data_IF_249939328185
#
_entry.id   IF_249939328185
#
_cell.length_a   1.000
_cell.length_b   1.000
_cell.length_c   1.000
_cell.angle_alpha   90.00
_cell.angle_beta   90.00
_cell.angle_gamma   90.00
#
_symmetry.space_group_name_H-M   'P 1'
#
loop_
_entity.id
_entity.type
_entity.pdbx_description
1 polymer ?
#
# COMPACT_ATOMS: atom_id res chain seq x y z
N UNK A 1 35.66 5.77 7.69
CA UNK A 1 35.78 6.96 7.41
C UNK A 1 35.67 7.11 5.80
N UNK A 2 34.35 7.40 5.15
CA UNK A 2 33.88 7.55 3.62
C UNK A 2 33.01 7.03 3.45
N UNK A 3 31.60 8.02 4.35
CA UNK A 3 30.51 8.91 3.08
C UNK A 3 29.47 7.77 2.73
N UNK A 4 28.54 8.34 2.85
CA UNK A 4 27.17 7.44 2.64
C UNK A 4 26.60 7.68 1.28
N UNK A 5 26.36 6.19 1.05
CA UNK A 5 25.19 5.82 -0.33
C UNK A 5 23.88 5.35 0.39
N UNK A 6 23.15 7.01 -0.10
CA UNK A 6 22.01 6.58 1.01
C UNK A 6 21.11 6.80 -0.21
N UNK A 7 21.60 6.25 -1.28
CA UNK A 7 20.39 5.87 -2.94
C UNK A 7 19.71 4.76 -2.18
N UNK A 8 18.40 5.52 -2.07
CA UNK A 8 17.09 5.19 -2.07
C UNK A 8 17.01 3.47 -3.05
N UNK A 9 17.08 2.26 -2.09
CA UNK A 9 16.92 1.20 -3.32
C UNK A 9 16.19 1.33 -4.06
N UNK A 10 16.66 1.25 -5.25
CA UNK A 10 15.96 1.18 -6.77
C UNK A 10 15.46 0.03 -6.86
N UNK A 11 14.81 -1.01 -6.05
CA UNK A 11 14.43 -2.18 -6.58
C UNK A 11 12.91 -2.55 -6.31
N UNK A 12 12.19 -1.74 -5.93
CA UNK A 12 10.57 -2.24 -5.88
C UNK A 12 9.78 -0.65 -5.99
N UNK A 13 8.49 -1.15 -7.33
CA UNK A 13 7.45 0.17 -6.95
C UNK A 13 7.08 0.29 -6.04
N UNK A 14 7.27 1.14 -4.93
CA UNK A 14 6.58 1.59 -3.46
C UNK A 14 5.88 3.12 -4.58
N UNK A 15 4.63 2.43 -3.76
CA UNK A 15 3.50 3.83 -4.05
C UNK A 15 3.79 5.07 -3.68
N UNK A 16 5.16 5.29 -2.99
CA UNK A 16 5.75 6.47 -2.35
C UNK A 16 5.24 8.09 -3.45
N UNK A 17 4.79 8.07 -4.75
CA UNK A 17 4.23 9.46 -5.05
C UNK A 17 2.63 9.72 -4.17
N UNK A 18 2.02 8.14 -4.28
CA UNK A 18 0.73 8.45 -3.77
C UNK A 18 0.78 8.91 -2.27
N UNK A 19 1.91 8.59 -1.47
CA UNK A 19 1.88 8.71 0.42
C UNK A 19 2.39 10.49 0.29
N UNK A 20 3.48 10.94 -0.86
CA UNK A 20 3.58 12.56 -0.80
C UNK A 20 2.32 13.47 -1.21
N UNK A 21 1.63 12.59 -2.30
CA UNK A 21 0.22 13.65 -2.39
C UNK A 21 -0.60 13.90 -1.70
N UNK A 22 -0.48 12.52 -1.05
CA UNK A 22 -2.04 12.71 0.36
C UNK A 22 -1.56 13.72 1.36
N UNK A 23 -0.28 13.43 1.78
CA UNK A 23 0.67 14.32 2.98
C UNK A 23 0.11 15.67 2.83
N UNK A 24 0.34 16.29 0.96
CA UNK A 24 0.59 17.40 0.57
C UNK A 24 -1.10 17.74 0.64
N UNK A 25 -1.98 17.01 0.22
CA UNK A 25 -3.46 17.08 0.39
C UNK A 25 -4.16 17.27 1.88
N UNK A 26 -3.96 16.90 2.51
CA UNK A 26 -4.01 16.75 4.21
C UNK A 26 -3.04 18.38 4.85
N UNK A 27 -2.33 19.02 4.00
CA UNK A 27 -1.53 20.31 4.56
C UNK A 27 -3.01 21.17 5.22
N UNK A 28 -3.43 21.65 4.21
CA UNK A 28 -4.60 22.37 4.48
C UNK A 28 -5.86 22.50 5.92
N UNK A 29 -5.85 20.94 6.46
CA UNK A 29 -6.32 20.56 7.44
C UNK A 29 -5.34 20.88 8.85
N UNK A 30 -4.34 20.39 8.61
CA UNK A 30 -3.45 20.39 9.74
C UNK A 30 -2.92 21.67 9.67
N UNK A 31 -2.85 22.47 8.96
CA UNK A 31 -2.39 24.28 9.28
C UNK A 31 -3.77 24.77 10.43
N UNK A 32 -4.73 24.45 9.18
CA UNK A 32 -6.08 25.09 9.70
C UNK A 32 -6.61 24.46 11.37
N UNK A 33 -6.01 23.10 11.51
CA UNK A 33 -6.62 23.00 12.80
C UNK A 33 -5.58 23.57 14.07
N UNK A 34 -4.68 23.53 13.37
CA UNK A 34 -3.26 24.09 14.30
C UNK A 34 -3.63 25.62 14.69
N UNK A 35 -3.86 26.59 13.33
CA UNK A 35 -3.96 27.58 13.45
C UNK A 35 -5.49 27.63 14.82
N UNK A 36 -6.29 26.88 14.86
CA UNK A 36 -8.03 26.63 15.35
C UNK A 36 -7.47 26.38 16.84
N UNK A 37 -7.40 25.39 17.14
CA UNK A 37 -7.02 24.97 18.28
C UNK A 37 -5.23 25.15 18.90
N UNK A 38 -4.28 25.69 18.42
CA UNK A 38 -3.23 26.36 19.04
C UNK A 38 -2.05 25.16 19.34
N UNK A 39 -2.73 23.23 18.15
CA UNK A 39 -2.03 22.55 19.02
C UNK A 39 -2.52 21.63 17.46
N UNK A 40 -0.92 20.76 17.32
CA UNK A 40 -1.28 19.61 16.09
C UNK A 40 -2.20 18.77 16.28
N UNK A 41 -3.33 18.50 15.15
CA UNK A 41 -4.16 17.47 15.06
C UNK A 41 -3.05 15.69 15.54
N UNK A 42 -4.02 14.94 15.95
CA UNK A 42 -3.57 13.55 16.58
C UNK A 42 -3.66 12.88 14.85
N UNK A 43 -2.82 12.49 14.97
CA UNK A 43 -2.23 11.28 13.79
C UNK A 43 -1.97 9.98 14.44
N UNK A 44 -2.33 9.31 13.52
CA UNK A 44 -1.46 7.79 14.12
C UNK A 44 -0.18 7.40 13.80
N UNK A 45 0.65 7.01 14.28
CA UNK A 45 2.05 6.82 14.41
C UNK A 45 2.66 6.37 12.71
N UNK A 46 1.66 5.38 12.52
CA UNK A 46 1.91 4.87 10.98
C UNK A 46 1.77 5.77 10.07
N UNK A 47 0.62 6.69 10.54
CA UNK A 47 0.76 8.20 9.24
C UNK A 47 1.66 8.58 9.50
N UNK A 48 1.93 9.08 10.81
CA UNK A 48 3.19 10.32 10.60
C UNK A 48 4.81 9.62 10.17
N UNK A 49 4.97 8.27 10.66
CA UNK A 49 5.92 7.33 9.63
C UNK A 49 5.93 7.53 8.38
N UNK A 50 5.03 7.36 7.75
CA UNK A 50 4.89 7.95 6.08
C UNK A 50 5.21 9.32 5.74
N UNK A 51 4.61 10.07 6.43
CA UNK A 51 4.18 11.94 5.88
C UNK A 51 6.00 11.80 6.20
N UNK A 52 6.34 11.62 7.19
CA UNK A 52 8.28 11.91 7.35
C UNK A 52 8.82 10.97 6.38
N UNK A 53 8.54 10.05 5.86
CA UNK A 53 8.99 9.12 4.54
C UNK A 53 9.02 9.91 2.99
N UNK A 54 7.46 10.56 3.35
CA UNK A 54 7.14 11.40 2.04
C UNK A 54 8.00 12.37 2.01
N UNK A 55 8.05 13.34 3.47
CA UNK A 55 8.89 14.54 3.11
C UNK A 55 10.22 14.31 2.93
N UNK A 56 11.02 13.18 2.71
CA UNK A 56 12.01 13.42 1.90
C UNK A 56 12.15 13.68 0.57
N UNK A 57 10.88 12.78 -0.18
CA UNK A 57 11.02 13.12 -1.78
C UNK A 57 10.89 14.65 -1.89
N UNK A 58 11.47 14.87 -3.23
CA UNK A 58 11.07 16.10 -4.06
C UNK A 58 10.31 15.87 -4.85
N UNK A 59 9.76 17.57 -5.00
CA UNK A 59 9.19 17.38 -6.13
C UNK A 59 8.60 16.55 -7.21
N UNK A 60 10.59 16.83 -8.26
CA UNK A 60 10.65 16.14 -8.99
C UNK A 60 10.46 14.62 -8.88
N UNK A 61 11.23 14.02 -7.88
CA UNK A 61 10.93 12.42 -7.36
C UNK A 61 10.06 12.09 -6.95
N UNK A 62 9.16 12.61 -6.62
CA UNK A 62 7.82 12.49 -6.89
C UNK A 62 6.76 12.31 -8.52
N UNK A 63 7.48 13.26 -8.93
CA UNK A 63 7.14 13.35 -10.65
C UNK A 63 7.38 12.31 -11.14
N UNK A 64 8.48 11.46 -11.14
CA UNK A 64 9.04 10.36 -11.94
C UNK A 64 8.59 9.59 -11.28
N UNK A 65 8.24 9.45 -9.62
CA UNK A 65 7.34 8.41 -9.46
C UNK A 65 5.86 8.05 -10.06
N UNK A 66 5.21 8.76 -10.33
CA UNK A 66 4.12 9.36 -11.39
C UNK A 66 4.27 8.41 -12.94
N UNK A 67 5.43 9.01 -13.55
CA UNK A 67 5.81 8.96 -14.62
C UNK A 67 5.85 7.09 -14.69
N UNK A 68 6.54 6.63 -13.43
CA UNK A 68 6.73 5.11 -13.47
C UNK A 68 5.18 4.38 -13.26
N UNK A 69 4.60 4.78 -12.85
CA UNK A 69 3.28 4.75 -12.52
C UNK A 69 2.18 4.32 -13.75
N UNK A 70 2.05 5.63 -13.97
CA UNK A 70 1.80 5.53 -15.86
C UNK A 70 2.30 4.88 -16.49
N UNK A 71 3.52 4.35 -16.57
CA UNK A 71 4.12 3.61 -17.61
C UNK A 71 3.92 2.34 -17.54
N UNK A 72 3.92 2.09 -16.29
CA UNK A 72 3.18 0.41 -15.70
C UNK A 72 2.01 0.17 -15.76
N UNK A 73 0.83 1.48 -15.53
CA UNK A 73 -0.30 1.23 -15.97
C UNK A 73 -0.62 0.93 -17.81
N UNK A 74 0.18 1.67 -18.55
CA UNK A 74 0.41 1.31 -20.09
C UNK A 74 0.51 0.07 -20.36
N UNK A 75 1.50 -0.38 -19.51
CA UNK A 75 2.13 -1.62 -19.79
C UNK A 75 1.25 -2.98 -19.54
N UNK A 76 0.28 -2.67 -18.43
CA UNK A 76 -0.63 -3.74 -18.03
C UNK A 76 -2.30 -3.33 -18.96
N UNK A 77 -2.54 -2.43 -19.32
CA UNK A 77 -3.21 -1.95 -20.06
C UNK A 77 -2.95 -2.65 -21.96
N UNK A 78 -2.04 -2.54 -21.83
CA UNK A 78 -1.60 -2.85 -23.19
C UNK A 78 -1.51 -4.75 -23.76
N UNK A 79 -0.76 -5.57 -22.41
CA UNK A 79 0.00 -6.67 -22.49
C UNK A 79 -0.48 -7.71 -21.42
N UNK A 80 -1.89 -7.48 -20.51
CA UNK A 80 -2.14 -7.93 -19.94
C UNK A 80 -4.03 -7.81 -19.85
N UNK A 81 -4.56 -6.56 -19.94
CA UNK A 81 -6.06 -6.54 -20.26
C UNK A 81 -6.16 -7.05 -20.99
N UNK A 82 -6.83 -7.70 -22.06
CA UNK A 82 -7.79 -7.36 -23.55
C UNK A 82 -8.55 -8.31 -23.29
N UNK A 83 -9.67 -7.63 -24.30
CA UNK A 83 -11.35 -8.00 -24.30
C UNK A 83 -11.51 -9.32 -23.35
N UNK A 84 -12.26 -9.73 -22.21
CA UNK A 84 -12.64 -10.94 -21.89
C UNK A 84 -11.40 -11.68 -20.85
N UNK A 85 -10.13 -11.06 -20.70
CA UNK A 85 -9.27 -11.00 -19.76
C UNK A 85 -9.84 -11.17 -18.31
N UNK A 86 -9.35 -12.15 -17.49
CA UNK A 86 -9.58 -11.90 -15.65
C UNK A 86 -8.52 -12.04 -15.66
N UNK A 87 -8.41 -11.51 -14.85
CA UNK A 87 -6.82 -11.58 -13.82
C UNK A 87 -7.50 -12.30 -12.34
N UNK A 88 -6.93 -13.36 -11.59
CA UNK A 88 -7.09 -13.62 -10.46
C UNK A 88 -5.57 -13.78 -9.49
N UNK A 89 -5.89 -13.08 -8.33
CA UNK A 89 -4.63 -12.53 -7.65
C UNK A 89 -4.88 -13.29 -6.46
N UNK A 90 -4.16 -13.70 -5.58
CA UNK A 90 -4.21 -14.28 -4.16
C UNK A 90 -4.52 -12.56 -2.82
N UNK A 91 -5.07 -12.42 -2.34
CA UNK A 91 -5.34 -11.15 -1.53
C UNK A 91 -3.81 -11.27 -0.20
N UNK A 92 -3.71 -12.16 0.32
CA UNK A 92 -2.82 -12.55 1.08
C UNK A 92 -2.37 -13.73 1.40
N UNK A 93 -1.35 -13.98 2.20
CA UNK A 93 -0.39 -15.25 2.37
C UNK A 93 -1.32 -16.53 2.98
N UNK A 94 -2.25 -15.85 3.33
CA UNK A 94 -3.19 -17.01 3.89
C UNK A 94 -2.59 -17.47 5.26
N UNK A 95 -2.05 -16.25 6.10
CA UNK A 95 -1.41 -16.83 7.47
C UNK A 95 -2.27 -15.67 8.49
N UNK A 96 -2.36 -16.59 9.42
CA UNK A 96 -3.01 -15.41 10.60
C UNK A 96 -2.44 -14.24 11.12
N UNK A 97 -3.02 -13.13 11.24
CA UNK A 97 -2.40 -11.93 12.04
C UNK A 97 -3.38 -11.25 13.31
N UNK A 98 -2.77 -12.02 14.29
CA UNK A 98 -3.15 -11.93 15.52
C UNK A 98 -3.24 -10.75 15.70
N UNK A 99 -3.89 -10.26 16.68
CA UNK A 99 -3.48 -8.64 17.63
C UNK A 99 -2.62 -8.66 18.92
N UNK A 100 -2.36 -9.83 19.08
CA UNK A 100 -1.05 -9.71 19.70
C UNK A 100 0.10 -10.37 19.53
N UNK A 101 0.29 -10.31 17.91
CA UNK A 101 1.63 -9.97 16.99
C UNK A 101 1.90 -9.27 18.00
N UNK A 102 3.15 -9.12 17.60
CA UNK A 102 3.73 -7.21 17.63
C UNK A 102 3.39 -7.06 16.19
N UNK A 103 3.26 -5.46 16.06
CA UNK A 103 2.63 -4.87 14.97
C UNK A 103 3.96 -4.96 13.56
N UNK A 104 3.76 -5.39 12.60
CA UNK A 104 4.40 -5.67 11.54
C UNK A 104 5.17 -4.05 11.75
N UNK A 105 6.92 -3.74 11.25
CA UNK A 105 7.57 -2.66 10.96
C UNK A 105 6.69 -1.83 9.86
N UNK A 106 6.71 -0.50 10.17
CA UNK A 106 5.74 0.67 9.35
C UNK A 106 6.58 0.17 7.71
N UNK A 107 5.83 0.26 7.10
CA UNK A 107 6.43 -0.08 5.51
C UNK A 107 5.41 0.88 4.43
N UNK A 108 6.12 1.05 3.39
CA UNK A 108 5.61 1.50 2.36
C UNK A 108 4.38 0.64 1.55
N UNK A 109 3.47 1.20 0.72
CA UNK A 109 2.59 0.26 0.13
C UNK A 109 3.41 0.04 -0.96
N UNK A 110 3.63 -1.74 -1.39
CA UNK A 110 4.31 -1.91 -2.29
C UNK A 110 3.34 -1.76 -3.90
N UNK A 111 3.79 -1.34 -5.16
CA UNK A 111 3.02 -1.35 -6.05
C UNK A 111 2.49 -2.91 -7.48
N UNK A 112 2.90 -3.22 -6.88
CA UNK A 112 3.37 -4.47 -7.51
C UNK A 112 2.10 -5.80 -5.73
N UNK A 113 1.63 -5.15 -4.71
CA UNK A 113 0.52 -5.92 -4.16
C UNK A 113 -0.10 -6.13 -4.61
N UNK A 114 -1.13 -7.55 -4.99
CA UNK A 114 -2.08 -8.12 -5.71
C UNK A 114 -3.42 -6.61 -5.14
N UNK A 115 -3.78 -6.18 -4.46
CA UNK A 115 -4.77 -4.90 -4.01
C UNK A 115 -4.28 -3.27 -4.78
N UNK A 116 -3.28 -3.36 -5.30
CA UNK A 116 -2.48 -2.28 -6.10
C UNK A 116 -2.79 -2.47 -7.97
N UNK A 117 -3.33 -3.47 -8.15
CA UNK A 117 -3.47 -3.71 -9.55
C UNK A 117 -4.17 -3.20 -9.80
N UNK A 118 -5.16 -2.98 -9.41
CA UNK A 118 -6.74 -2.64 -9.93
C UNK A 118 -6.74 -0.87 -10.02
N UNK A 119 -6.49 -0.44 -8.99
CA UNK A 119 -6.26 1.24 -8.56
C UNK A 119 -5.01 1.96 -9.74
N UNK A 120 -4.16 0.85 -9.98
CA UNK A 120 -3.00 1.46 -10.88
C UNK A 120 -3.23 1.23 -12.45
N UNK A 121 -3.82 0.17 -12.70
CA UNK A 121 -5.02 -0.44 -13.99
C UNK A 121 -6.22 1.01 -14.36
N UNK A 122 -6.60 1.14 -12.73
CA UNK A 122 -8.14 1.97 -13.34
C UNK A 122 -9.38 0.64 -13.86
N UNK A 123 -8.90 -0.18 -13.61
CA UNK A 123 -9.87 -1.85 -13.62
C UNK A 123 -10.88 -1.41 -13.01
N UNK A 124 -11.98 -2.56 -12.55
CA UNK A 124 -13.07 -2.83 -11.90
C UNK A 124 -11.83 -4.25 -11.13
N UNK A 125 -12.77 -4.49 -9.79
CA UNK A 125 -12.33 -5.71 -9.04
C UNK A 125 -13.04 -5.92 -7.82
N UNK A 126 -13.29 -7.01 -7.84
CA UNK A 126 -14.14 -7.80 -6.71
C UNK A 126 -13.37 -9.01 -5.84
N UNK A 127 -13.14 -8.86 -4.66
CA UNK A 127 -12.93 -9.73 -3.68
C UNK A 127 -13.82 -10.51 -3.48
N UNK A 128 -13.87 -12.22 -3.51
CA UNK A 128 -14.14 -12.99 -3.28
C UNK A 128 -13.48 -13.86 -2.17
N UNK A 129 -14.46 -14.34 -0.90
CA UNK A 129 -13.82 -15.90 -0.26
C UNK A 129 -14.00 -17.21 -1.08
N UNK A 130 -13.18 -18.11 -1.41
CA UNK A 130 -12.81 -18.90 -2.41
C UNK A 130 -12.97 -20.15 -1.65
N UNK A 131 -12.54 -20.37 -0.18
CA UNK A 131 -12.36 -21.49 0.95
C UNK A 131 -11.78 -20.64 1.85
N UNK A 132 -11.27 -21.55 2.78
CA UNK A 132 -10.70 -21.96 4.18
C UNK A 132 -9.01 -22.82 4.22
N UNK A 133 -9.09 -22.17 4.60
CA UNK A 133 -7.53 -23.00 5.59
C UNK A 133 -7.77 -23.48 7.31
N UNK A 134 -7.37 -24.60 7.87
CA UNK A 134 -7.05 -24.57 9.38
C UNK A 134 -5.94 -23.93 9.47
N UNK A 135 -5.85 -22.98 10.55
CA UNK A 135 -4.55 -22.77 11.70
C UNK A 135 -5.26 -22.89 13.27
N UNK A 136 -4.08 -23.02 13.60
CA UNK A 136 -4.44 -23.34 15.36
C UNK A 136 -4.40 -21.86 15.80
N UNK A 137 -5.50 -21.24 16.67
CA UNK A 137 -5.75 -20.16 17.11
C UNK A 137 -4.61 -20.24 18.40
N UNK A 138 -4.03 -18.62 18.14
CA UNK A 138 -3.44 -18.29 19.70
C UNK A 138 -4.25 -18.06 21.14
N UNK A 139 -5.80 -17.80 20.51
CA UNK A 139 -6.96 -17.30 21.65
C UNK A 139 -6.91 -18.58 22.16
N UNK A 140 -7.86 -19.26 21.38
CA UNK A 140 -8.69 -20.67 22.18
C UNK A 140 -7.92 -21.97 22.13
N UNK A 141 -6.77 -21.90 21.89
CA UNK A 141 -5.48 -23.34 21.33
C UNK A 141 -6.51 -24.23 20.50
N UNK A 142 -7.70 -24.10 19.72
CA UNK A 142 -8.15 -24.69 18.82
C UNK A 142 -7.74 -24.71 17.22
N UNK A 143 -7.90 -25.56 16.26
CA UNK A 143 -8.29 -25.67 15.23
C UNK A 143 -9.43 -24.95 14.74
N UNK A 144 -9.11 -24.01 14.11
CA UNK A 144 -10.32 -22.76 13.34
C UNK A 144 -9.49 -22.87 11.88
N UNK A 145 -11.16 -22.35 11.51
CA UNK A 145 -10.83 -22.50 9.63
C UNK A 145 -10.29 -20.56 10.12
N UNK A 146 -9.57 -20.61 8.56
CA UNK A 146 -9.12 -18.91 8.04
C UNK A 146 -10.06 -18.80 6.77
N UNK A 147 -10.61 -17.92 6.66
CA UNK A 147 -11.24 -17.53 4.68
C UNK A 147 -9.89 -17.06 4.25
N UNK A 148 -10.02 -17.80 3.01
CA UNK A 148 -8.98 -17.42 2.08
C UNK A 148 -9.53 -16.59 0.67
N UNK A 149 -8.95 -15.45 0.48
CA UNK A 149 -9.58 -14.23 -0.37
C UNK A 149 -8.77 -14.23 -1.89
N UNK A 150 -9.28 -14.26 -2.89
CA UNK A 150 -8.70 -13.79 -3.94
C UNK A 150 -9.40 -12.55 -4.81
N UNK A 151 -8.87 -11.49 -4.82
CA UNK A 151 -8.44 -10.47 -5.38
C UNK A 151 -9.36 -11.29 -7.50
N UNK A 152 -10.36 -10.66 -7.96
CA UNK A 152 -10.47 -10.86 -9.52
C UNK A 152 -10.77 -9.75 -10.37
N UNK A 153 -9.87 -9.09 -10.94
CA UNK A 153 -9.92 -7.84 -11.72
C UNK A 153 -10.34 -7.97 -13.21
N UNK A 154 -10.80 -6.91 -14.01
CA UNK A 154 -11.59 -7.57 -14.89
C UNK A 154 -10.90 -6.27 -15.91
#
# INVERSE_FOLDING_TARGET
MRTGDSRITWRRPQLYPIIKTLATSCKGFVDGYTHKFGKRPFLHRALRWRWEQADKLTPEERDEGWERIYTYRQWLLNNVFSAGTVVVLPIDDGTPNSRENPPPPFGLLNGYHPLSLSPIAGTPEVTRPIGEITYRSDVTQLNEPLPISVSVVT
#
